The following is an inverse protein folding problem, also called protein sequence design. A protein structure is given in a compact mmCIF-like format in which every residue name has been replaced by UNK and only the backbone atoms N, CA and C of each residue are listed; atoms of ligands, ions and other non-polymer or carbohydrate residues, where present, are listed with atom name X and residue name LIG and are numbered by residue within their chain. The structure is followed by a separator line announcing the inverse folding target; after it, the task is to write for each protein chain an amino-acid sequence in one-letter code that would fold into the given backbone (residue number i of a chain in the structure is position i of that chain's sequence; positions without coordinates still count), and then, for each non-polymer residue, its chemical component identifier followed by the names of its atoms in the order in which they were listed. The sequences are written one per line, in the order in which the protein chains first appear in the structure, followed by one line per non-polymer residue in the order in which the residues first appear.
data_IF_228351507991
#
_entry.id   IF_228351507991
#
_cell.length_a   1.000
_cell.length_b   1.000
_cell.length_c   1.000
_cell.angle_alpha   90.00
_cell.angle_beta   90.00
_cell.angle_gamma   90.00
#
_symmetry.space_group_name_H-M   'P 1'
#
loop_
_entity.id
_entity.type
_entity.pdbx_description
1 polymer ?
#
# COMPACT_ATOMS: atom_id res chain seq x y z
N UNK A 1 2.85 45.10 -7.24
CA UNK A 1 2.71 43.93 -6.01
C UNK A 1 2.77 42.39 -5.83
N UNK A 2 3.63 41.69 -5.15
CA UNK A 2 3.86 40.99 -5.03
C UNK A 2 2.83 39.68 -4.22
N UNK A 3 1.91 38.95 -4.64
CA UNK A 3 1.19 38.11 -4.61
C UNK A 3 1.99 37.27 -3.40
N UNK A 4 1.94 37.60 -2.11
CA UNK A 4 2.39 36.73 -1.13
C UNK A 4 1.42 35.69 -1.07
N UNK A 5 1.29 34.39 -1.39
CA UNK A 5 0.62 33.16 -1.71
C UNK A 5 0.17 33.11 -0.27
N UNK A 6 -1.07 33.06 0.05
CA UNK A 6 -2.21 33.07 1.51
C UNK A 6 -1.24 31.46 1.92
N UNK A 7 -1.15 31.47 2.86
CA UNK A 7 -0.04 30.19 3.53
C UNK A 7 -0.84 29.63 3.53
N UNK A 8 -0.67 27.81 2.76
CA UNK A 8 -1.13 26.52 2.48
C UNK A 8 -1.37 25.69 3.98
N UNK A 9 -2.40 25.30 4.52
CA UNK A 9 -2.86 25.16 5.20
C UNK A 9 -2.62 24.02 5.39
N UNK A 10 -1.99 23.64 7.02
CA UNK A 10 -1.53 22.20 7.33
C UNK A 10 -1.93 20.70 6.80
N UNK A 11 -3.25 20.87 6.75
CA UNK A 11 -4.25 19.70 6.15
C UNK A 11 -3.50 19.35 4.68
N UNK A 12 -3.93 20.15 3.72
CA UNK A 12 -3.35 20.67 2.55
C UNK A 12 -1.97 20.25 2.39
N UNK A 13 -1.12 20.19 2.91
CA UNK A 13 0.40 20.49 3.03
C UNK A 13 0.26 18.59 3.02
N UNK A 14 -0.53 18.22 4.11
CA UNK A 14 -0.44 16.56 5.00
C UNK A 14 -0.58 15.78 3.44
N UNK A 15 -2.23 16.20 3.08
CA UNK A 15 -2.53 15.44 2.00
C UNK A 15 -2.03 15.46 0.68
N UNK A 16 -0.86 16.47 0.19
CA UNK A 16 0.10 16.75 -1.05
C UNK A 16 1.25 16.07 -0.63
N UNK A 17 1.48 15.64 0.62
CA UNK A 17 2.95 14.80 0.72
C UNK A 17 2.49 13.27 0.76
N UNK A 18 1.52 13.12 1.35
CA UNK A 18 0.51 11.73 1.72
C UNK A 18 0.42 11.34 0.04
N UNK A 19 0.01 12.34 -0.83
CA UNK A 19 -0.42 11.59 -2.25
C UNK A 19 0.86 11.68 -3.30
N UNK A 20 2.23 12.59 -2.62
CA UNK A 20 3.30 12.26 -3.31
C UNK A 20 4.35 10.82 -3.21
N UNK A 21 4.02 10.74 -1.71
CA UNK A 21 4.59 9.53 -1.48
C UNK A 21 3.69 8.18 -2.24
N UNK A 22 2.45 8.11 -2.01
CA UNK A 22 1.50 6.88 -2.51
C UNK A 22 1.79 6.96 -3.77
N UNK A 23 2.43 7.87 -4.83
CA UNK A 23 2.58 7.68 -6.20
C UNK A 23 3.72 7.58 -6.54
N UNK A 24 4.49 7.72 -5.39
CA UNK A 24 6.15 6.99 -5.83
C UNK A 24 5.83 5.52 -5.94
N UNK A 25 6.82 5.22 -7.37
CA UNK A 25 7.21 3.75 -6.96
C UNK A 25 8.34 3.05 -6.37
N UNK A 26 7.80 1.74 -5.28
CA UNK A 26 9.57 1.65 -4.47
C UNK A 26 10.93 1.58 -5.62
N UNK A 27 11.66 1.72 -4.83
CA UNK A 27 13.20 1.44 -5.38
C UNK A 27 13.26 0.18 -5.59
N UNK A 28 14.72 -1.07 -6.31
CA UNK A 28 14.74 -1.41 -6.13
C UNK A 28 14.11 -3.20 -6.75
N UNK A 29 13.04 -2.91 -7.37
CA UNK A 29 11.78 -3.87 -7.46
C UNK A 29 12.71 -4.30 -8.61
N UNK A 30 12.64 -6.16 -8.51
CA UNK A 30 12.70 -7.13 -9.25
C UNK A 30 11.11 -7.03 -10.16
N UNK A 31 11.87 -6.33 -11.65
CA UNK A 31 10.30 -5.81 -12.75
C UNK A 31 9.95 -7.31 -13.13
N UNK A 32 10.32 -8.92 -13.57
CA UNK A 32 9.91 -9.57 -13.53
C UNK A 32 9.31 -10.31 -12.43
N UNK A 33 9.43 -10.26 -11.07
CA UNK A 33 9.04 -10.60 -9.83
C UNK A 33 7.77 -9.71 -9.53
N UNK A 34 7.94 -8.49 -10.04
CA UNK A 34 6.86 -7.81 -9.73
C UNK A 34 5.62 -8.08 -11.19
N UNK A 35 5.83 -8.53 -12.40
CA UNK A 35 4.86 -8.92 -13.43
C UNK A 35 4.26 -10.19 -12.89
N UNK A 36 4.73 -11.02 -12.45
CA UNK A 36 4.48 -12.35 -12.38
C UNK A 36 3.46 -12.14 -11.06
N UNK A 37 3.67 -11.21 -9.49
CA UNK A 37 3.04 -11.34 -8.84
C UNK A 37 1.60 -10.41 -9.08
N UNK A 38 1.74 -9.22 -9.71
CA UNK A 38 0.95 -8.95 -10.32
C UNK A 38 -0.22 -9.73 -11.32
N UNK A 39 0.22 -10.43 -12.23
CA UNK A 39 -0.69 -11.40 -12.45
C UNK A 39 -1.29 -12.90 -11.53
N UNK A 40 -0.47 -12.95 -10.52
CA UNK A 40 -1.12 -14.22 -9.44
C UNK A 40 -2.08 -13.11 -8.70
N UNK A 41 -2.09 -11.72 -8.51
CA UNK A 41 -2.75 -10.81 -7.72
C UNK A 41 -4.32 -10.92 -8.33
N UNK A 42 -4.33 -11.50 -9.73
CA UNK A 42 -5.50 -10.84 -10.32
C UNK A 42 -6.60 -12.66 -10.87
N UNK A 43 -5.48 -13.76 -10.09
CA UNK A 43 -6.43 -15.06 -9.74
C UNK A 43 -6.74 -15.35 -8.16
N UNK A 44 -6.28 -14.44 -7.42
CA UNK A 44 -6.75 -14.92 -6.14
C UNK A 44 -7.90 -14.79 -5.59
N UNK A 45 -8.62 -16.04 -5.14
CA UNK A 45 -9.82 -15.98 -5.11
C UNK A 45 -9.84 -14.53 -3.58
N UNK A 46 -11.85 -14.61 -3.54
CA UNK A 46 -12.38 -13.57 -2.40
C UNK A 46 -11.60 -12.54 -2.20
N UNK A 47 -11.29 -11.91 -2.57
CA UNK A 47 -10.86 -10.46 -3.10
C UNK A 47 -11.75 -9.24 -3.89
N UNK A 48 -12.37 -8.47 -3.26
CA UNK A 48 -12.99 -7.45 -3.92
C UNK A 48 -11.98 -6.52 -4.67
N UNK A 49 -12.73 -5.96 -5.84
CA UNK A 49 -11.72 -4.80 -6.38
C UNK A 49 -10.91 -4.30 -5.15
N UNK A 50 -11.31 -3.13 -4.95
CA UNK A 50 -10.84 -2.35 -3.50
C UNK A 50 -9.72 -3.31 -3.03
N UNK A 51 -9.57 -4.18 -2.37
CA UNK A 51 -8.35 -5.18 -1.67
C UNK A 51 -7.22 -5.53 -3.08
N UNK A 52 -7.74 -5.87 -4.28
CA UNK A 52 -7.16 -6.06 -5.17
C UNK A 52 -6.34 -4.99 -5.32
N UNK A 53 -6.87 -3.64 -5.74
CA UNK A 53 -5.83 -2.70 -5.80
C UNK A 53 -4.88 -2.31 -4.83
N UNK A 54 -5.41 -2.67 -3.77
CA UNK A 54 -4.76 -2.58 -2.51
C UNK A 54 -3.29 -3.49 -2.44
N UNK A 55 -3.91 -4.64 -2.67
CA UNK A 55 -1.95 -5.52 -2.95
C UNK A 55 -1.41 -5.19 -3.57
N UNK A 56 -2.20 -4.63 -5.30
CA UNK A 56 -0.99 -4.61 -6.18
C UNK A 56 -0.38 -3.52 -6.10
N UNK A 57 -0.90 -2.52 -5.71
CA UNK A 57 -0.58 -1.15 -5.16
C UNK A 57 0.91 -1.06 -4.06
N UNK A 58 0.31 -1.97 -3.05
CA UNK A 58 1.68 -2.67 -2.16
C UNK A 58 2.74 -3.22 -2.57
N UNK A 59 2.52 -3.60 -4.10
CA UNK A 59 3.31 -4.56 -4.54
C UNK A 59 4.80 -3.42 -4.93
N UNK A 60 4.23 -2.16 -5.60
CA UNK A 60 4.97 -1.20 -6.48
C UNK A 60 5.01 0.09 -5.77
N UNK A 61 4.03 0.70 -5.12
CA UNK A 61 4.07 1.72 -4.44
C UNK A 61 5.09 1.86 -3.11
N UNK A 62 5.85 3.00 -3.12
CA UNK A 62 6.26 3.57 -1.85
C UNK A 62 5.66 3.87 -0.66
N UNK A 63 4.58 3.76 -1.04
CA UNK A 63 3.34 3.99 0.33
C UNK A 63 1.78 3.50 0.04
N UNK A 64 1.10 2.11 0.32
CA UNK A 64 0.03 2.40 0.20
C UNK A 64 -0.97 2.35 1.52
N UNK A 65 -1.80 2.88 1.54
CA UNK A 65 -2.60 3.43 2.82
C UNK A 65 -4.60 2.79 2.19
N UNK A 66 -4.40 1.81 3.07
CA UNK A 66 -5.63 0.93 2.92
C UNK A 66 -6.69 1.17 4.03
N UNK A 67 -7.59 1.89 4.00
CA UNK A 67 -9.13 2.38 4.43
C UNK A 67 -10.29 1.52 4.16
N UNK A 68 -10.92 1.53 5.22
CA UNK A 68 -12.45 0.96 5.55
C UNK A 68 -13.53 0.83 6.40
N UNK A 69 -14.57 0.59 6.35
CA UNK A 69 -15.38 0.54 7.42
C UNK A 69 -15.22 -0.75 8.24
N UNK A 70 -15.28 -0.61 9.65
CA UNK A 70 -15.65 -2.66 10.42
C UNK A 70 -16.06 -2.98 9.64
N UNK A 71 -15.19 -4.82 9.80
CA UNK A 71 -15.89 -6.04 8.92
C UNK A 71 -15.25 -5.96 7.69
N UNK A 72 -14.55 -4.55 6.76
CA UNK A 72 -14.46 -5.14 5.67
C UNK A 72 -12.99 -5.66 5.14
N UNK A 73 -12.63 -6.83 5.79
CA UNK A 73 -11.47 -7.51 5.55
C UNK A 73 -10.03 -6.90 5.19
N UNK A 74 -9.74 -5.65 6.60
CA UNK A 74 -8.53 -4.95 6.14
C UNK A 74 -7.24 -5.72 6.68
N UNK A 75 -7.55 -6.63 7.68
CA UNK A 75 -6.40 -7.77 8.23
C UNK A 75 -6.40 -8.57 7.02
N UNK A 76 -7.30 -9.39 6.58
CA UNK A 76 -7.21 -10.22 5.36
C UNK A 76 -6.18 -9.71 4.03
N UNK A 77 -6.39 -8.67 3.81
CA UNK A 77 -6.09 -7.62 3.00
C UNK A 77 -4.37 -7.42 3.47
N UNK A 78 -4.35 -7.15 4.54
CA UNK A 78 -3.25 -7.05 5.25
C UNK A 78 -2.24 -8.40 5.09
N UNK A 79 -2.60 -9.24 5.51
CA UNK A 79 -2.04 -10.82 5.61
C UNK A 79 -1.71 -11.19 4.13
N UNK A 80 -2.84 -10.93 3.07
CA UNK A 80 -1.99 -11.19 1.39
C UNK A 80 -1.30 -9.88 1.25
N UNK A 81 -1.14 -9.29 1.64
CA UNK A 81 -0.22 -8.01 1.27
C UNK A 81 1.42 -8.54 1.59
N UNK A 82 1.22 -9.28 2.88
CA UNK A 82 2.80 -9.62 3.69
C UNK A 82 2.79 -11.08 2.68
N UNK A 83 1.98 -11.82 2.78
CA UNK A 83 1.74 -13.25 1.70
C UNK A 83 2.87 -12.55 0.39
N UNK A 84 2.49 -11.89 -0.20
CA UNK A 84 3.04 -11.07 -1.39
C UNK A 84 4.36 -11.28 -1.69
N UNK A 85 4.56 -10.14 -0.41
CA UNK A 85 5.82 -9.73 -0.50
C UNK A 85 6.68 -10.64 -0.15
N UNK A 86 6.49 -11.60 1.14
CA UNK A 86 7.16 -12.59 1.15
C UNK A 86 7.70 -13.63 0.42
N UNK A 87 6.73 -14.26 -0.24
CA UNK A 87 6.51 -15.66 -1.06
C UNK A 87 6.82 -15.08 -2.70
N UNK A 88 6.40 -13.69 -3.21
CA UNK A 88 6.46 -13.58 -4.71
C UNK A 88 7.27 -12.66 -4.78
N UNK A 89 7.73 -11.51 -3.79
CA UNK A 89 8.59 -10.70 -4.11
C UNK A 89 10.04 -11.30 -3.41
N UNK A 90 9.86 -11.92 -2.67
CA UNK A 90 11.11 -12.84 -1.33
C UNK A 90 11.81 -11.31 -1.11
N UNK A 91 10.81 -10.59 -0.33
CA UNK A 91 11.23 -9.47 0.54
C UNK A 91 11.74 -9.91 1.99
N UNK A 92 12.68 -9.67 2.41
CA UNK A 92 13.57 -9.98 3.73
C UNK A 92 14.35 -8.87 4.00
N UNK A 93 14.36 -8.55 5.65
CA UNK A 93 13.32 -9.08 6.52
C UNK A 93 12.16 -8.22 6.22
N UNK A 94 10.86 -8.75 7.09
CA UNK A 94 9.71 -7.80 6.67
C UNK A 94 9.18 -7.51 8.39
N UNK A 95 8.91 -6.34 8.35
CA UNK A 95 8.17 -5.51 9.95
C UNK A 95 6.88 -5.43 9.35
N UNK A 96 5.95 -5.93 10.78
CA UNK A 96 4.43 -5.55 10.86
C UNK A 96 4.70 -5.40 11.81
N UNK A 97 3.52 -4.29 12.25
CA UNK A 97 3.52 -3.90 13.47
C UNK A 97 1.65 -3.49 13.40
N UNK A 98 1.42 -3.68 14.72
CA UNK A 98 0.20 -3.18 15.23
C UNK A 98 0.39 -2.54 16.82
N UNK A 99 -1.00 -1.30 16.78
CA UNK A 99 -1.29 -0.72 18.03
C UNK A 99 -1.94 -1.76 19.05
N UNK A 100 -2.15 -2.60 18.56
CA UNK A 100 -2.80 -3.57 19.77
C UNK A 100 -2.25 -5.45 19.71
N UNK A 101 -2.10 -6.14 20.42
CA UNK A 101 -1.77 -7.43 20.47
C UNK A 101 -2.60 -7.99 19.72
N UNK A 102 -4.07 -7.86 19.81
CA UNK A 102 -5.00 -8.78 19.36
C UNK A 102 -5.28 -8.64 17.73
N UNK A 103 -4.49 -8.04 16.99
CA UNK A 103 -4.06 -7.90 16.08
C UNK A 103 -2.82 -8.22 15.36
N UNK A 104 -2.03 -8.71 15.80
CA UNK A 104 -1.01 -9.86 15.86
C UNK A 104 -0.97 -11.30 15.75
#
# INVERSE_FOLDING_TARGET
GVLVGEPMDEEERIKRATLALANEDADGIDPDRLAEAKEMVKTLPDLSSAQRNAITNALSKRLTIVQGPPGTGKTHTSVRILTMWAKQMRYTPLLATSECNIAV
#
